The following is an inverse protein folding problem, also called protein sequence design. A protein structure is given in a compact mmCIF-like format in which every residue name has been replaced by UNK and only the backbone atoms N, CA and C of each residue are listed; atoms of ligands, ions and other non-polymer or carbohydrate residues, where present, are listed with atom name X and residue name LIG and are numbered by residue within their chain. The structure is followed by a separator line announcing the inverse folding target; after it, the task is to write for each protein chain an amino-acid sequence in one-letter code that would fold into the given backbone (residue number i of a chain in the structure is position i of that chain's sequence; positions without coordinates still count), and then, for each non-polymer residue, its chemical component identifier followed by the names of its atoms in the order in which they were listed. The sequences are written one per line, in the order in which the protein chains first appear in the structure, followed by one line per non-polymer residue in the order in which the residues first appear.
data_IF_968474573474
#
_entry.id   IF_968474573474
#
_cell.length_a   1.000
_cell.length_b   1.000
_cell.length_c   1.000
_cell.angle_alpha   90.00
_cell.angle_beta   90.00
_cell.angle_gamma   90.00
#
_symmetry.space_group_name_H-M   'P 1'
#
loop_
_entity.id
_entity.type
_entity.pdbx_description
1 polymer ?
#
# COMPACT_ATOMS: atom_id res chain seq x y z
N UNK A 1 20.94 9.91 4.58
CA UNK A 1 19.95 9.79 4.17
C UNK A 1 19.11 8.43 4.52
N UNK A 2 19.81 7.63 4.04
CA UNK A 2 19.66 6.11 4.08
C UNK A 2 19.02 5.77 5.77
N UNK A 3 19.87 6.54 6.63
CA UNK A 3 19.15 6.14 7.88
C UNK A 3 18.01 7.38 8.63
N UNK A 4 18.04 8.41 8.12
CA UNK A 4 16.49 9.21 8.17
C UNK A 4 15.38 8.43 7.00
N UNK A 5 15.82 7.62 6.45
CA UNK A 5 14.72 6.43 6.02
C UNK A 5 14.81 5.54 6.60
N UNK A 6 15.28 4.56 7.61
CA UNK A 6 15.82 3.70 8.00
C UNK A 6 14.66 3.98 9.39
N UNK A 7 14.53 5.38 10.18
CA UNK A 7 14.42 5.89 11.31
C UNK A 7 12.43 5.98 11.07
N UNK A 8 12.65 6.36 9.96
CA UNK A 8 10.79 6.77 9.09
C UNK A 8 10.52 5.66 9.16
N UNK A 9 10.84 4.69 8.17
CA UNK A 9 9.97 3.28 8.33
C UNK A 9 10.03 2.58 9.51
N UNK A 10 10.67 2.74 10.40
CA UNK A 10 10.70 2.06 12.15
C UNK A 10 10.02 2.73 12.40
N UNK A 11 9.59 4.18 12.82
CA UNK A 11 8.39 4.86 12.82
C UNK A 11 6.68 4.98 12.43
N UNK A 12 7.24 4.47 11.40
CA UNK A 12 5.93 4.30 10.13
C UNK A 12 5.43 2.92 10.63
N UNK A 13 6.16 2.10 11.12
CA UNK A 13 5.72 0.64 10.89
C UNK A 13 5.32 0.46 12.74
N UNK A 14 5.91 0.86 13.69
CA UNK A 14 5.47 1.29 15.04
C UNK A 14 4.10 1.62 14.91
N UNK A 15 3.91 2.97 14.66
CA UNK A 15 2.31 3.60 13.80
C UNK A 15 1.43 2.74 13.61
N UNK A 16 1.81 2.11 12.37
CA UNK A 16 0.47 0.74 11.86
C UNK A 16 0.29 -0.29 13.23
N UNK A 17 1.60 -0.79 13.89
CA UNK A 17 0.93 -1.99 15.00
C UNK A 17 0.70 -1.39 16.20
N UNK A 18 0.15 -0.06 16.16
CA UNK A 18 -0.18 0.06 17.68
C UNK A 18 -1.66 0.77 16.95
N UNK A 19 -2.25 -0.01 16.10
CA UNK A 19 -3.48 0.25 15.94
C UNK A 19 -4.59 1.40 14.84
N UNK A 20 -3.32 2.49 14.67
CA UNK A 20 -4.39 3.98 14.41
C UNK A 20 -4.45 3.71 12.81
N UNK A 21 -4.79 2.66 12.29
CA UNK A 21 -5.53 2.01 11.15
C UNK A 21 -6.70 1.50 10.83
N UNK A 22 -7.30 1.05 12.21
CA UNK A 22 -8.96 1.02 12.23
C UNK A 22 -9.54 2.18 11.71
N UNK A 23 -10.09 2.00 10.72
CA UNK A 23 -11.40 2.94 9.90
C UNK A 23 -10.04 3.76 9.18
N UNK A 24 -10.38 3.49 7.88
CA UNK A 24 -9.68 3.98 6.71
C UNK A 24 -11.12 4.54 6.67
N UNK A 25 -11.74 5.84 6.95
CA UNK A 25 -12.72 6.62 6.46
C UNK A 25 -12.48 7.35 5.00
N UNK A 26 -13.23 7.06 4.16
CA UNK A 26 -13.26 7.48 3.04
C UNK A 26 -13.22 9.08 3.29
N UNK A 27 -14.12 9.42 3.55
CA UNK A 27 -14.39 10.68 3.80
C UNK A 27 -12.77 11.56 4.39
N UNK A 28 -11.86 10.70 5.19
CA UNK A 28 -11.09 11.57 6.10
C UNK A 28 -10.07 11.43 5.17
N UNK A 29 -9.91 10.58 3.82
CA UNK A 29 -8.96 10.80 3.02
C UNK A 29 -8.53 12.32 2.53
N UNK A 30 -7.30 12.66 2.55
CA UNK A 30 -6.91 14.02 1.90
C UNK A 30 -7.13 14.18 0.48
N UNK A 31 -6.85 13.02 -0.22
CA UNK A 31 -7.22 12.75 -1.36
C UNK A 31 -8.28 11.84 -1.75
N UNK A 32 -8.80 12.03 -1.55
CA UNK A 32 -10.69 11.94 -1.59
C UNK A 32 -11.25 13.31 -1.57
N UNK A 33 -10.92 14.16 -0.46
CA UNK A 33 -11.52 15.56 -0.30
C UNK A 33 -11.27 16.57 -1.57
N UNK A 34 -9.81 16.23 -1.49
CA UNK A 34 -8.84 17.08 -2.83
C UNK A 34 -9.89 16.77 -4.11
N UNK A 35 -9.67 15.22 -4.73
CA UNK A 35 -10.59 15.36 -5.53
C UNK A 35 -12.04 15.28 -5.92
N UNK A 36 -12.66 14.65 -4.78
CA UNK A 36 -14.50 15.45 -4.15
C UNK A 36 -14.51 17.28 -4.39
N UNK A 37 -13.26 17.77 -4.34
CA UNK A 37 -13.30 19.27 -4.19
C UNK A 37 -13.47 19.80 -6.05
N UNK A 38 -12.50 18.82 -6.69
CA UNK A 38 -12.14 19.48 -8.69
C UNK A 38 -13.05 18.61 -9.21
N UNK A 39 -13.27 17.63 -8.52
CA UNK A 39 -14.39 16.86 -9.93
C UNK A 39 -15.90 16.49 -8.75
N UNK A 40 -16.80 16.71 -9.85
CA UNK A 40 -18.23 16.54 -9.12
C UNK A 40 -18.61 14.73 -9.55
N UNK A 41 -18.68 13.84 -8.05
CA UNK A 41 -18.83 12.78 -7.93
C UNK A 41 -20.18 12.48 -8.18
N UNK A 42 -21.16 11.38 -9.01
CA UNK A 42 -21.72 10.61 -9.36
C UNK A 42 -22.27 9.77 -8.38
N UNK A 43 -23.40 9.60 -7.63
CA UNK A 43 -23.43 8.29 -6.55
C UNK A 43 -24.34 6.97 -7.09
N UNK A 44 -24.04 7.02 -8.32
CA UNK A 44 -24.83 6.08 -9.48
C UNK A 44 -23.69 4.88 -9.89
N UNK A 45 -23.51 3.80 -10.18
CA UNK A 45 -23.05 2.76 -10.81
C UNK A 45 -23.40 2.57 -12.25
N UNK A 46 -22.95 3.58 -13.13
CA UNK A 46 -23.16 3.47 -14.77
C UNK A 46 -22.10 2.31 -15.59
N UNK A 47 -22.21 1.18 -15.12
CA UNK A 47 -21.73 0.04 -15.45
C UNK A 47 -20.04 0.61 -16.28
N UNK A 48 -19.51 0.14 -15.09
CA UNK A 48 -17.56 0.20 -15.70
C UNK A 48 -17.12 1.68 -16.32
N UNK A 49 -17.72 2.26 -16.10
CA UNK A 49 -17.30 3.65 -17.00
C UNK A 49 -16.76 4.59 -16.10
N UNK A 50 -15.60 5.04 -15.96
CA UNK A 50 -14.57 5.80 -15.34
C UNK A 50 -15.32 7.31 -14.70
N UNK A 51 -15.50 7.71 -16.41
CA UNK A 51 -16.84 9.07 -16.62
C UNK A 51 -17.88 8.78 -17.09
N UNK A 52 -18.76 9.78 -16.73
CA UNK A 52 -20.13 9.64 -17.04
C UNK A 52 -20.73 11.39 -17.48
N UNK A 53 -21.10 11.45 -18.34
CA UNK A 53 -21.82 12.66 -18.89
C UNK A 53 -23.06 12.92 -18.06
N UNK A 54 -23.49 13.86 -17.15
CA UNK A 54 -24.53 14.33 -16.40
C UNK A 54 -25.15 15.65 -16.43
N UNK A 55 -26.18 15.68 -16.87
CA UNK A 55 -26.61 17.02 -16.56
C UNK A 55 -25.87 17.96 -17.75
N UNK A 56 -25.07 17.51 -19.31
CA UNK A 56 -24.37 17.80 -19.89
C UNK A 56 -22.80 18.84 -18.99
N UNK A 57 -22.84 18.33 -17.83
CA UNK A 57 -21.29 17.93 -17.37
C UNK A 57 -20.36 16.53 -17.09
N UNK A 58 -19.29 16.63 -17.26
CA UNK A 58 -18.41 15.24 -16.97
C UNK A 58 -18.00 15.10 -15.60
N UNK A 59 -18.73 13.91 -15.29
CA UNK A 59 -18.75 13.39 -13.75
C UNK A 59 -17.60 12.45 -13.16
N UNK A 60 -16.93 12.08 -12.43
CA UNK A 60 -16.30 11.00 -12.31
C UNK A 60 -17.12 10.36 -11.30
N UNK A 61 -17.03 8.67 -11.65
CA UNK A 61 -17.82 7.63 -10.92
C UNK A 61 -17.29 7.48 -9.66
N UNK A 62 -17.56 6.74 -8.93
CA UNK A 62 -17.07 5.77 -7.65
C UNK A 62 -16.08 4.71 -8.12
N UNK A 63 -15.93 4.44 -9.18
CA UNK A 63 -14.63 3.43 -10.12
C UNK A 63 -12.99 4.34 -10.30
N UNK A 64 -13.43 5.44 -10.33
CA UNK A 64 -12.45 7.16 -10.88
C UNK A 64 -12.14 7.38 -9.77
N UNK A 65 -12.69 7.47 -8.54
CA UNK A 65 -12.25 8.33 -7.21
C UNK A 65 -11.02 6.92 -6.66
N UNK A 66 -11.37 5.52 -6.65
CA UNK A 66 -11.34 4.70 -6.17
C UNK A 66 -9.89 4.35 -6.62
N UNK A 67 -9.85 4.34 -8.22
CA UNK A 67 -8.88 3.65 -8.99
C UNK A 67 -7.55 5.00 -8.68
N UNK A 68 -8.39 6.66 -8.42
CA UNK A 68 -7.17 7.59 -8.67
C UNK A 68 -6.48 7.48 -7.24
N UNK A 69 -7.48 7.00 -5.87
CA UNK A 69 -6.91 7.03 -4.55
C UNK A 69 -5.93 5.88 -4.36
N UNK A 70 -6.02 4.28 -5.35
CA UNK A 70 -4.68 3.34 -4.72
C UNK A 70 -4.02 4.37 -6.00
N UNK A 71 -3.57 4.63 -6.90
CA UNK A 71 -2.74 4.89 -7.73
C UNK A 71 -2.10 5.99 -7.26
N UNK A 72 -2.37 6.99 -6.40
CA UNK A 72 -1.72 7.76 -5.71
C UNK A 72 -1.49 7.00 -4.11
N UNK A 73 -1.95 6.44 -3.99
CA UNK A 73 -1.54 5.36 -2.36
C UNK A 73 -0.01 4.58 -2.82
N UNK A 74 -0.31 3.89 -4.07
CA UNK A 74 0.86 3.23 -4.39
C UNK A 74 1.76 4.49 -5.17
N UNK A 75 2.30 5.70 -5.15
CA UNK A 75 3.09 6.41 -5.19
C UNK A 75 3.37 6.83 -3.97
N UNK A 76 2.37 6.76 -3.06
CA UNK A 76 3.39 7.44 -1.72
C UNK A 76 3.99 6.03 -1.07
N UNK A 77 3.33 5.04 -1.71
CA UNK A 77 3.88 4.08 -0.86
C UNK A 77 5.62 3.70 -1.68
N UNK A 78 5.35 4.13 -2.72
CA UNK A 78 6.59 4.64 -4.01
C UNK A 78 8.39 4.84 -3.26
N UNK A 79 7.33 5.93 -2.00
CA UNK A 79 8.30 6.90 -1.20
C UNK A 79 8.98 6.09 -0.19
N UNK A 80 8.90 4.81 0.30
CA UNK A 80 9.22 3.93 1.11
C UNK A 80 10.15 3.13 0.56
N UNK A 81 9.38 2.60 -0.62
CA UNK A 81 10.13 1.03 -1.43
C UNK A 81 11.35 1.93 -2.34
N UNK A 82 11.37 3.19 -2.87
CA UNK A 82 12.74 4.03 -3.38
C UNK A 82 13.82 3.60 -2.42
N UNK A 83 13.90 4.28 -1.37
CA UNK A 83 15.02 4.19 -0.23
C UNK A 83 15.64 2.52 -0.18
N UNK A 84 14.22 1.78 -0.11
CA UNK A 84 14.66 0.63 0.24
C UNK A 84 15.38 -0.73 -0.81
N UNK A 85 14.72 -0.17 -2.06
CA UNK A 85 16.02 -0.71 -3.29
C UNK A 85 16.87 -0.29 -3.22
N UNK A 86 17.04 1.09 -2.91
CA UNK A 86 18.60 1.53 -3.28
C UNK A 86 19.76 1.23 -1.96
N UNK A 87 18.99 0.44 -1.17
CA UNK A 87 19.71 0.07 -0.18
C UNK A 87 20.08 -1.55 -0.40
N UNK A 88 19.28 -1.70 -1.50
CA UNK A 88 19.53 -3.70 -1.78
C UNK A 88 20.66 -3.45 -3.48
N UNK A 89 19.83 -2.55 -4.13
CA UNK A 89 20.86 -2.88 -4.95
C UNK A 89 20.54 -1.33 -6.07
N UNK A 90 21.12 -0.53 -6.62
CA UNK A 90 21.86 0.90 -7.18
C UNK A 90 21.87 0.87 -8.71
N UNK A 91 21.13 -0.30 -9.19
CA UNK A 91 20.79 -0.41 -10.97
C UNK A 91 19.27 0.19 -11.09
N UNK A 92 19.36 1.54 -11.69
CA UNK A 92 18.55 2.28 -12.44
C UNK A 92 17.45 1.63 -12.70
N UNK A 93 17.99 0.54 -13.92
CA UNK A 93 17.02 -0.44 -14.82
C UNK A 93 16.06 -1.37 -13.77
N UNK A 94 16.64 -1.80 -12.93
CA UNK A 94 15.65 -2.57 -12.05
C UNK A 94 14.87 -2.21 -11.09
N UNK A 95 15.33 -0.74 -10.57
CA UNK A 95 14.35 -0.08 -10.05
C UNK A 95 12.90 0.56 -10.97
N UNK A 96 13.45 1.07 -12.14
CA UNK A 96 12.35 1.65 -12.90
C UNK A 96 11.31 0.53 -13.27
N UNK A 97 12.05 -0.67 -14.04
CA UNK A 97 11.21 -1.85 -14.75
C UNK A 97 10.50 -2.39 -13.11
N UNK A 98 11.04 -2.44 -11.92
CA UNK A 98 10.22 -3.07 -11.28
C UNK A 98 8.74 -2.05 -10.58
N UNK A 99 8.75 -1.06 -10.52
CA UNK A 99 7.87 -0.18 -10.22
C UNK A 99 6.80 0.13 -11.47
N UNK A 100 7.25 -0.03 -12.75
CA UNK A 100 6.34 0.51 -13.70
C UNK A 100 5.36 -1.17 -14.15
N UNK A 101 6.37 -2.49 -13.69
CA UNK A 101 5.51 -3.72 -13.23
C UNK A 101 4.45 -3.73 -12.17
N UNK A 102 5.06 -3.27 -10.94
CA UNK A 102 3.73 -2.85 -9.91
C UNK A 102 2.20 -1.89 -10.23
N UNK A 103 2.39 -0.84 -11.14
CA UNK A 103 1.62 -0.03 -11.50
C UNK A 103 0.65 -1.06 -12.51
N UNK A 104 1.70 -1.31 -13.20
CA UNK A 104 0.64 -2.50 -14.85
C UNK A 104 -0.14 -3.33 -13.62
N UNK A 105 0.40 -3.67 -12.62
CA UNK A 105 -0.68 -4.64 -12.26
C UNK A 105 -1.73 -4.64 -11.02
N UNK A 106 -1.97 -3.15 -10.68
CA UNK A 106 -2.97 -3.05 -9.87
C UNK A 106 -4.22 -3.10 -10.63
N UNK A 107 -4.57 -2.79 -11.35
CA UNK A 107 -5.72 -2.55 -11.91
C UNK A 107 -6.42 -4.43 -11.94
N UNK A 108 -6.18 -5.11 -11.98
CA UNK A 108 -6.12 -6.69 -11.80
C UNK A 108 -6.41 -6.81 -10.53
N UNK A 109 -5.59 -6.35 -9.87
CA UNK A 109 -5.32 -6.94 -8.23
C UNK A 109 -6.12 -5.86 -7.27
N UNK A 110 -7.05 -4.72 -7.78
CA UNK A 110 -7.82 -3.98 -7.38
C UNK A 110 -8.80 -5.48 -6.94
N UNK A 111 -9.40 -5.62 -8.01
CA UNK A 111 -10.73 -6.91 -8.45
C UNK A 111 -10.59 -8.13 -7.33
N UNK A 112 -9.38 -8.42 -7.73
CA UNK A 112 -8.61 -9.20 -6.59
C UNK A 112 -8.83 -8.99 -5.11
N UNK A 113 -8.19 -8.00 -4.84
CA UNK A 113 -8.31 -7.43 -3.64
C UNK A 113 -9.51 -7.52 -2.97
N UNK A 114 -10.38 -6.47 -3.57
CA UNK A 114 -12.36 -6.11 -3.43
C UNK A 114 -12.60 -7.64 -2.98
N UNK A 115 -12.78 -8.53 -3.28
CA UNK A 115 -13.10 -9.78 -3.00
C UNK A 115 -12.57 -10.69 -1.77
N UNK A 116 -11.69 -10.35 -1.52
CA UNK A 116 -10.24 -10.64 -0.44
C UNK A 116 -10.58 -9.50 1.07
N UNK A 117 -10.58 -8.73 0.81
CA UNK A 117 -10.44 -7.53 1.88
C UNK A 117 -11.08 -7.98 2.83
N UNK A 118 -12.21 -8.25 3.23
CA UNK A 118 -12.77 -8.65 4.36
C UNK A 118 -12.15 -9.89 5.18
N UNK A 119 -10.88 -10.51 4.68
CA UNK A 119 -10.04 -11.79 5.14
C UNK A 119 -8.66 -11.28 5.61
N UNK A 120 -8.06 -9.75 4.85
CA UNK A 120 -7.03 -9.43 5.44
C UNK A 120 -6.83 -8.38 6.76
N UNK A 121 -7.17 -9.10 8.04
CA UNK A 121 -7.68 -8.19 9.16
C UNK A 121 -5.72 -7.96 9.72
N UNK A 122 -4.90 -9.47 10.22
CA UNK A 122 -3.68 -9.56 10.28
C UNK A 122 -2.59 -8.74 8.98
N UNK A 123 -3.16 -8.62 7.99
CA UNK A 123 -2.27 -7.96 6.88
C UNK A 123 -1.17 -6.60 7.39
N UNK A 124 -2.12 -5.70 7.96
CA UNK A 124 -1.70 -4.28 8.29
C UNK A 124 -0.37 -4.59 9.97
N UNK A 125 -0.71 -5.92 10.74
CA UNK A 125 0.19 -6.15 11.10
C UNK A 125 1.29 -6.36 10.74
N UNK A 126 1.13 -7.31 9.59
CA UNK A 126 2.53 -7.79 8.68
C UNK A 126 3.09 -6.91 8.06
N UNK A 127 2.92 -5.56 7.56
CA UNK A 127 3.30 -4.62 6.56
C UNK A 127 4.23 -3.65 7.97
N UNK A 128 3.55 -3.68 9.24
CA UNK A 128 3.95 -3.03 10.41
C UNK A 128 5.29 -3.79 10.61
N UNK A 129 5.48 -4.95 10.78
CA UNK A 129 5.94 -6.21 11.18
C UNK A 129 7.55 -5.43 10.11
N UNK A 130 7.12 -5.77 8.51
CA UNK A 130 7.99 -5.25 7.92
C UNK A 130 8.73 -4.00 7.20
N UNK A 131 7.74 -3.03 7.98
CA UNK A 131 8.61 -1.72 7.72
C UNK A 131 9.33 -1.40 8.95
N UNK A 132 9.40 -2.33 10.26
CA UNK A 132 10.40 -2.27 10.97
C UNK A 132 11.58 -3.03 10.77
N UNK A 133 11.58 -4.41 10.21
CA UNK A 133 12.15 -4.95 9.65
C UNK A 133 13.47 -4.59 8.42
N UNK A 134 13.13 -3.60 7.66
CA UNK A 134 13.41 -2.95 6.44
C UNK A 134 14.39 -1.41 7.22
N UNK A 135 13.32 -0.82 7.73
CA UNK A 135 13.84 0.14 8.43
C UNK A 135 15.23 -0.03 9.29
N UNK A 136 14.95 -1.14 9.90
CA UNK A 136 16.13 -1.70 11.06
C UNK A 136 17.20 -1.93 10.43
N UNK A 137 17.19 -3.02 9.19
CA UNK A 137 18.05 -3.52 8.56
C UNK A 137 19.00 -1.62 7.32
N UNK A 138 18.15 -1.04 7.15
CA UNK A 138 18.58 -0.06 6.73
C UNK A 138 19.49 0.74 8.05
N UNK A 139 19.53 1.12 8.87
CA UNK A 139 20.12 1.56 9.95
C UNK A 139 21.27 0.74 10.39
N UNK A 140 21.05 -0.50 9.99
CA UNK A 140 22.13 -1.35 10.25
C UNK A 140 23.03 -1.60 8.98
N UNK A 141 23.13 -0.90 7.85
CA UNK A 141 23.62 -1.63 6.38
C UNK A 141 24.94 -0.75 6.70
N UNK A 142 25.05 0.19 7.54
CA UNK A 142 26.24 0.85 7.71
C UNK A 142 27.84 -0.12 8.50
N UNK A 143 27.07 -1.31 9.64
CA UNK A 143 27.98 -2.27 10.04
C UNK A 143 28.14 -3.42 9.61
N UNK A 144 27.06 -3.88 8.90
CA UNK A 144 26.87 -5.62 8.64
C UNK A 144 25.82 -5.57 7.52
N UNK A 145 26.57 -6.46 6.62
CA UNK A 145 26.07 -6.45 5.42
C UNK A 145 25.50 -7.64 5.38
N UNK A 146 24.10 -7.54 5.35
CA UNK A 146 22.97 -8.57 5.99
C UNK A 146 22.59 -8.94 4.06
N UNK A 147 22.88 -10.38 3.96
CA UNK A 147 22.44 -10.94 2.33
C UNK A 147 21.73 -10.61 2.24
N UNK A 148 21.09 -10.52 1.04
CA UNK A 148 19.91 -10.01 0.35
C UNK A 148 18.91 -11.03 0.29
N UNK A 149 19.46 -12.29 0.57
CA UNK A 149 18.43 -13.02 0.09
C UNK A 149 17.62 -13.50 1.71
N UNK A 150 18.56 -13.12 2.76
CA UNK A 150 18.75 -13.42 3.66
C UNK A 150 17.04 -12.48 4.40
N UNK A 151 17.12 -11.33 4.30
CA UNK A 151 16.31 -10.44 4.41
C UNK A 151 15.05 -10.46 3.19
N UNK A 152 14.72 -10.97 2.45
CA UNK A 152 14.04 -11.19 1.44
C UNK A 152 13.36 -12.20 1.83
N UNK A 153 13.64 -13.55 2.62
CA UNK A 153 13.17 -14.45 3.28
C UNK A 153 12.20 -14.36 4.25
N UNK A 154 12.59 -13.48 4.91
CA UNK A 154 12.38 -12.55 6.20
C UNK A 154 11.21 -12.40 5.65
N UNK A 155 10.92 -10.77 4.87
CA UNK A 155 9.84 -10.22 4.23
C UNK A 155 8.94 -11.26 3.76
N UNK A 156 9.23 -12.00 3.07
CA UNK A 156 7.97 -12.85 3.22
C UNK A 156 7.42 -14.02 3.76
N UNK A 157 8.56 -14.55 4.74
CA UNK A 157 8.29 -14.82 5.76
C UNK A 157 7.04 -14.91 6.69
N UNK A 158 7.56 -13.14 7.01
CA UNK A 158 6.08 -12.43 7.43
C UNK A 158 5.19 -11.96 6.81
N UNK A 159 5.07 -11.91 5.87
CA UNK A 159 4.10 -11.42 4.74
C UNK A 159 3.19 -12.92 4.94
N UNK A 160 3.68 -14.07 4.30
CA UNK A 160 2.98 -15.15 4.33
C UNK A 160 2.63 -16.05 5.43
N UNK A 161 3.27 -15.93 6.49
CA UNK A 161 2.73 -15.49 7.76
C UNK A 161 1.35 -15.09 8.63
N UNK A 162 1.62 -13.57 7.99
CA UNK A 162 0.41 -12.47 8.33
C UNK A 162 -0.77 -13.13 7.08
N UNK A 163 -0.55 -13.78 5.75
CA UNK A 163 -2.07 -13.66 5.03
C UNK A 163 -2.13 -15.25 5.34
N UNK A 164 -1.29 -15.99 5.83
CA UNK A 164 -1.69 -17.51 6.25
C UNK A 164 -2.65 -17.57 7.87
N UNK A 165 -1.89 -16.74 8.31
CA UNK A 165 -2.62 -16.37 9.90
C UNK A 165 -3.93 -15.65 9.69
N UNK A 166 -3.99 -14.85 8.85
CA UNK A 166 -5.44 -13.97 8.57
C UNK A 166 -6.59 -14.78 7.59
N UNK A 167 -6.09 -16.11 7.19
CA UNK A 167 -6.73 -16.95 6.55
C UNK A 167 -7.53 -17.94 7.63
N UNK A 168 -6.33 -18.47 8.42
CA UNK A 168 -6.56 -19.32 9.56
C UNK A 168 -7.44 -19.28 10.51
N UNK A 169 -7.02 -17.79 11.19
CA UNK A 169 -7.94 -17.17 12.01
C UNK A 169 -8.76 -16.05 11.26
N UNK A 170 -9.88 -16.25 10.99
CA UNK A 170 -11.00 -14.73 10.41
C UNK A 170 -11.43 -14.49 12.12
N UNK A 171 -10.99 -12.93 11.87
CA UNK A 171 -11.87 -12.33 12.99
C UNK A 171 -13.38 -12.36 12.89
N UNK A 172 -13.57 -13.06 14.09
CA UNK A 172 -14.91 -13.36 14.41
C UNK A 172 -15.92 -12.00 14.25
N UNK A 173 -16.72 -12.34 13.36
CA UNK A 173 -17.89 -11.11 12.50
C UNK A 173 -18.30 -10.44 14.09
N UNK A 174 -18.15 -9.13 14.29
CA UNK A 174 -18.62 -8.33 14.97
C UNK A 174 -20.09 -8.25 14.34
N UNK A 175 -20.87 -9.02 14.51
CA UNK A 175 -22.35 -8.51 14.56
C UNK A 175 -22.97 -7.47 14.53
#
# INVERSE_FOLDING_TARGET
IIYIFGGFLIFTGWKILRGNETEVDPERNPVVRLFQRFVPLVSGYPGGRFFVKQAGRRSATALALVLVTVETTDLVFAVDSIPAIFAVSRDPFIVYTSNVCAILGLRSMYFLLAAVMGRFVYLSVGLGLVLILVGTKMLVSGYVQIPIGLSLAAVAAVLFGSVALSLLFPPASKD
#
